data_IF_045964211564
#
_entry.id   IF_045964211564
#
_cell.length_a   1.000
_cell.length_b   1.000
_cell.length_c   1.000
_cell.angle_alpha   90.00
_cell.angle_beta   90.00
_cell.angle_gamma   90.00
#
_symmetry.space_group_name_H-M   'P 1'
#
loop_
_entity.id
_entity.type
_entity.pdbx_description
1 polymer ?
#
# COMPACT_ATOMS: atom_id res chain seq x y z
N UNK A 1 -15.71 19.24 -0.64
CA UNK A 1 -15.99 17.39 -0.93
C UNK A 1 -14.97 16.76 -0.32
N UNK A 2 -15.65 15.57 0.24
CA UNK A 2 -14.59 14.12 1.14
C UNK A 2 -14.25 13.53 -0.48
N UNK A 3 -12.98 13.83 -0.33
CA UNK A 3 -11.86 12.60 -1.66
C UNK A 3 -11.87 11.20 -0.52
N UNK A 4 -12.04 10.43 -1.21
CA UNK A 4 -12.06 8.92 -0.50
C UNK A 4 -10.53 8.51 -1.12
N UNK A 5 -9.66 8.22 -0.36
CA UNK A 5 -8.26 7.12 -0.83
C UNK A 5 -8.53 6.33 -0.39
N UNK A 6 -7.84 5.28 -1.71
CA UNK A 6 -7.40 3.76 -1.46
C UNK A 6 -6.42 3.36 -1.98
N UNK A 7 -6.27 2.87 -0.72
CA UNK A 7 -4.60 2.40 -0.49
C UNK A 7 -4.65 0.47 -0.40
N UNK A 8 -4.13 0.06 -1.48
CA UNK A 8 -3.61 -0.85 -1.79
C UNK A 8 -2.65 -1.47 -1.19
N UNK A 9 -1.81 -2.14 0.17
CA UNK A 9 -0.54 -2.24 0.30
C UNK A 9 -0.57 -3.79 0.47
N UNK A 10 0.93 -4.45 0.45
CA UNK A 10 1.33 -5.47 0.90
C UNK A 10 2.76 -5.52 1.55
N UNK A 11 3.22 -6.10 2.04
CA UNK A 11 4.71 -6.55 2.42
C UNK A 11 5.62 -5.70 1.55
N UNK A 12 5.65 -5.62 -0.22
CA UNK A 12 6.31 -5.51 -0.78
C UNK A 12 6.36 -3.64 -1.34
N UNK A 13 4.99 -3.38 -1.70
CA UNK A 13 4.93 -1.91 -1.97
C UNK A 13 3.40 -1.59 -1.98
N UNK A 14 2.88 -0.67 -1.92
CA UNK A 14 1.78 0.14 -1.64
C UNK A 14 1.52 1.54 -2.71
N UNK A 15 -0.05 0.87 -3.67
CA UNK A 15 -0.43 1.81 -4.32
C UNK A 15 -1.28 2.82 -3.32
N UNK A 16 -1.22 3.69 -3.90
CA UNK A 16 -2.25 4.83 -3.60
C UNK A 16 -3.00 5.31 -4.50
N UNK A 17 -4.52 5.15 -4.22
CA UNK A 17 -5.40 5.59 -5.08
C UNK A 17 -6.11 6.65 -5.25
N UNK A 18 -6.34 7.79 -5.91
CA UNK A 18 -7.22 8.64 -5.33
C UNK A 18 -9.13 7.98 -6.14
N UNK A 19 -9.79 8.33 -5.06
CA UNK A 19 -11.13 7.61 -5.76
C UNK A 19 -12.54 8.65 -6.29
N UNK A 20 -12.50 9.34 -7.34
CA UNK A 20 -13.20 10.17 -7.89
C UNK A 20 -14.58 9.77 -8.07
N UNK A 21 -15.58 10.62 -8.67
CA UNK A 21 -16.82 10.15 -9.11
C UNK A 21 -17.96 9.78 -8.62
N UNK A 22 -18.77 9.16 -9.05
CA UNK A 22 -20.17 9.06 -8.41
C UNK A 22 -20.37 7.83 -7.77
N UNK A 23 -21.36 7.29 -6.66
CA UNK A 23 -21.58 5.70 -6.12
C UNK A 23 -21.27 4.84 -7.46
N UNK A 24 -22.26 4.93 -8.42
CA UNK A 24 -22.25 3.85 -9.79
C UNK A 24 -21.09 4.03 -10.78
N UNK A 25 -20.30 5.15 -10.36
CA UNK A 25 -18.73 4.52 -11.43
C UNK A 25 -18.01 5.78 -10.26
N UNK A 26 -17.25 4.59 -9.65
CA UNK A 26 -15.91 4.84 -9.02
C UNK A 26 -14.84 4.99 -9.71
N UNK A 27 -14.25 6.14 -9.77
CA UNK A 27 -12.75 5.54 -10.68
C UNK A 27 -11.49 6.33 -9.98
N UNK A 28 -10.87 4.84 -10.10
CA UNK A 28 -9.68 4.32 -8.87
C UNK A 28 -8.57 5.42 -10.06
N UNK A 29 -8.21 6.76 -9.68
CA UNK A 29 -6.86 7.27 -10.31
C UNK A 29 -5.32 7.10 -9.35
N UNK A 30 -4.82 6.41 -9.90
CA UNK A 30 -3.34 6.02 -9.55
C UNK A 30 -2.43 7.94 -8.70
N UNK A 31 -2.54 7.92 -7.44
CA UNK A 31 -1.77 9.31 -6.99
C UNK A 31 -0.25 8.68 -7.09
N UNK A 32 0.43 7.82 -6.24
CA UNK A 32 1.40 7.24 -5.54
C UNK A 32 1.42 5.88 -5.36
N UNK A 33 3.00 5.36 -5.82
CA UNK A 33 3.15 4.30 -5.71
C UNK A 33 4.23 4.06 -4.55
N UNK A 34 4.16 3.40 -3.55
CA UNK A 34 5.33 3.73 -2.56
C UNK A 34 5.85 1.92 -2.71
N UNK A 35 7.44 1.38 -2.89
CA UNK A 35 7.51 0.54 -2.63
C UNK A 35 8.79 0.35 -2.02
N UNK A 36 8.72 -0.81 -1.30
CA UNK A 36 9.50 -0.98 -0.54
C UNK A 36 11.19 -1.50 -0.95
N UNK A 37 12.37 -0.90 0.34
CA UNK A 37 13.56 -0.58 -0.49
C UNK A 37 14.51 -1.29 -0.99
N UNK A 38 14.03 -2.82 -0.67
CA UNK A 38 14.71 -4.07 -0.40
C UNK A 38 14.31 -5.09 -1.52
N UNK A 39 13.89 -4.78 -2.91
CA UNK A 39 13.88 -5.24 -4.09
C UNK A 39 14.20 -4.12 -4.94
N UNK A 40 15.32 -3.97 -5.58
CA UNK A 40 15.92 -3.92 -6.92
C UNK A 40 15.02 -4.89 -7.79
N UNK A 41 13.85 -3.90 -8.57
CA UNK A 41 13.32 -4.45 -9.77
C UNK A 41 14.85 -4.90 -10.56
N UNK A 42 15.12 -5.51 -10.95
CA UNK A 42 15.71 -5.75 -11.76
C UNK A 42 15.04 -5.75 -13.09
N UNK A 43 15.14 -4.32 -13.70
CA UNK A 43 15.15 -3.82 -14.90
C UNK A 43 15.52 -4.70 -15.56
N UNK A 44 14.45 -5.03 -16.44
CA UNK A 44 15.37 -5.52 -17.63
C UNK A 44 15.82 -4.73 -19.10
N UNK A 45 17.02 -4.26 -18.55
CA UNK A 45 17.56 -3.55 -19.37
C UNK A 45 19.10 -4.79 -19.70
N UNK A 46 18.73 -5.15 -21.00
CA UNK A 46 19.71 -6.08 -21.22
C UNK A 46 21.21 -5.03 -20.92
N UNK A 47 22.02 -5.87 -20.72
CA UNK A 47 23.39 -5.40 -20.38
C UNK A 47 23.83 -6.14 -19.36
N UNK A 48 25.14 -6.65 -19.72
CA UNK A 48 26.05 -7.35 -18.63
C UNK A 48 26.42 -6.94 -17.82
N UNK A 49 27.04 -7.34 -16.42
CA UNK A 49 28.19 -7.16 -15.90
C UNK A 49 28.27 -8.44 -14.78
N UNK A 50 29.22 -9.20 -14.36
CA UNK A 50 29.38 -10.30 -13.33
C UNK A 50 30.07 -9.30 -11.90
N UNK A 51 29.55 -10.18 -11.47
CA UNK A 51 30.64 -10.55 -10.11
C UNK A 51 30.09 -11.19 -8.66
N UNK A 52 30.44 -12.04 -8.38
CA UNK A 52 30.98 -12.86 -6.66
C UNK A 52 29.98 -12.71 -5.79
N UNK A 53 29.92 -14.09 -4.79
CA UNK A 53 29.92 -14.30 -3.61
C UNK A 53 28.68 -14.70 -3.21
N UNK A 54 28.63 -16.29 -3.78
CA UNK A 54 27.42 -17.08 -2.54
C UNK A 54 28.31 -17.50 -1.10
N UNK A 55 27.64 -17.53 -0.46
CA UNK A 55 27.56 -17.98 1.31
C UNK A 55 27.58 -16.61 1.86
N UNK A 56 26.76 -16.25 3.22
CA UNK A 56 26.70 -16.58 3.74
C UNK A 56 25.35 -15.70 4.91
N UNK A 57 24.32 -15.07 3.88
CA UNK A 57 23.19 -14.19 4.21
C UNK A 57 21.93 -14.73 4.59
N UNK A 58 21.58 -16.61 5.13
CA UNK A 58 20.15 -16.48 5.44
C UNK A 58 19.77 -16.27 6.57
N UNK A 59 20.53 -16.48 7.24
CA UNK A 59 20.03 -16.19 9.30
C UNK A 59 20.18 -14.87 9.56
N UNK A 60 20.67 -13.68 9.08
CA UNK A 60 20.52 -12.36 9.35
C UNK A 60 19.47 -11.60 8.66
N UNK A 61 19.37 -12.31 7.57
CA UNK A 61 17.99 -11.92 6.74
C UNK A 61 16.80 -11.58 7.18
N UNK A 62 16.56 -12.07 7.87
CA UNK A 62 14.81 -12.71 8.96
C UNK A 62 14.69 -11.42 9.77
N UNK A 63 15.74 -11.08 10.07
CA UNK A 63 15.49 -9.90 11.43
C UNK A 63 15.52 -8.98 11.15
N UNK A 64 16.63 -8.36 9.62
CA UNK A 64 16.44 -7.57 8.99
C UNK A 64 15.15 -7.35 8.33
N UNK A 65 14.19 -8.27 7.23
CA UNK A 65 13.55 -8.24 6.82
C UNK A 65 12.19 -7.70 7.66
N UNK A 66 12.17 -8.39 8.51
CA UNK A 66 11.08 -8.23 10.07
C UNK A 66 11.03 -6.80 10.33
N UNK A 67 12.13 -5.76 10.99
CA UNK A 67 12.55 -4.36 11.05
C UNK A 67 11.60 -3.44 9.52
N UNK A 68 12.35 -4.42 8.62
CA UNK A 68 11.51 -3.23 7.08
C UNK A 68 10.58 -3.19 7.00
N UNK A 69 10.19 -4.37 7.12
CA UNK A 69 8.40 -4.54 6.86
C UNK A 69 8.04 -3.38 7.86
N UNK A 70 8.52 -3.10 9.15
CA UNK A 70 7.98 -2.26 10.38
C UNK A 70 8.80 -1.07 9.63
N UNK A 71 9.53 -0.37 9.13
CA UNK A 71 9.88 0.82 8.35
C UNK A 71 8.85 1.06 7.28
N UNK A 72 8.69 0.50 6.76
CA UNK A 72 7.67 0.60 5.06
C UNK A 72 6.74 0.72 5.89
N UNK A 73 5.88 -0.22 6.72
CA UNK A 73 4.37 0.33 7.06
C UNK A 73 4.83 1.46 7.94
N UNK A 74 5.47 1.91 8.73
CA UNK A 74 5.56 3.57 9.13
C UNK A 74 6.03 4.87 8.43
N UNK A 75 6.63 4.38 7.51
CA UNK A 75 6.46 5.03 6.24
C UNK A 75 5.38 5.33 5.46
N UNK A 76 4.37 4.46 5.28
CA UNK A 76 2.97 4.56 4.69
C UNK A 76 2.41 5.17 5.27
N UNK A 77 2.17 5.02 6.95
CA UNK A 77 1.45 5.96 8.01
C UNK A 77 1.86 7.25 8.11
N UNK A 78 3.17 7.79 7.90
CA UNK A 78 3.80 8.97 7.63
C UNK A 78 2.95 9.78 6.75
N UNK A 79 3.15 8.87 5.64
CA UNK A 79 2.78 9.54 4.25
C UNK A 79 1.49 9.69 4.13
N UNK A 80 0.68 8.54 4.72
CA UNK A 80 -0.83 8.84 4.44
C UNK A 80 -1.21 9.95 5.60
N UNK A 81 -0.28 10.32 7.14
CA UNK A 81 -1.04 10.85 8.14
C UNK A 81 -0.35 12.38 7.60
N UNK A 82 0.45 13.00 6.59
CA UNK A 82 0.71 14.01 5.51
C UNK A 82 -0.34 14.07 5.26
N UNK A 83 -0.77 13.70 4.61
CA UNK A 83 -1.96 13.47 3.42
C UNK A 83 -2.94 13.93 3.82
N UNK A 84 -3.17 13.29 5.10
CA UNK A 84 -4.62 13.74 6.12
C UNK A 84 -4.54 14.79 6.92
N UNK A 85 -3.04 15.63 7.28
CA UNK A 85 -3.57 16.75 8.09
C UNK A 85 -2.84 17.97 6.64
N UNK A 86 -3.09 17.53 5.44
CA UNK A 86 -3.00 18.60 4.40
C UNK A 86 -4.62 18.57 3.79
N UNK A 87 -5.22 17.50 4.59
CA UNK A 87 -6.58 17.75 3.99
C UNK A 87 -6.98 16.54 2.37
N UNK A 88 -5.99 16.01 2.20
CA UNK A 88 -6.23 15.77 1.12
C UNK A 88 -6.81 14.38 0.51
N UNK A 89 -7.55 13.80 1.50
CA UNK A 89 -8.87 12.72 2.10
C UNK A 89 -9.83 13.47 2.99
N UNK A 90 -10.39 12.54 3.08
CA UNK A 90 -11.67 12.92 4.33
C UNK A 90 -12.19 10.89 4.73
N UNK A 91 -11.49 10.30 3.84
CA UNK A 91 -12.22 9.20 3.88
C UNK A 91 -10.85 8.05 3.26
N UNK A 92 -10.72 6.86 4.47
CA UNK A 92 -9.44 6.44 3.73
C UNK A 92 -10.26 4.77 4.04
N UNK A 93 -9.82 3.83 2.89
CA UNK A 93 -9.81 2.56 2.65
C UNK A 93 -8.36 1.91 2.09
N UNK A 94 -8.38 0.71 3.24
CA UNK A 94 -7.05 0.09 2.81
C UNK A 94 -7.48 -1.68 2.60
N UNK A 95 -6.95 -1.73 1.60
CA UNK A 95 -6.72 -3.19 1.22
C UNK A 95 -5.39 -3.51 1.08
N UNK A 96 -5.57 -4.68 2.10
CA UNK A 96 -4.56 -5.23 2.72
C UNK A 96 -4.45 -6.47 3.12
N UNK A 97 -3.47 -7.59 3.19
CA UNK A 97 -3.30 -8.80 3.99
C UNK A 97 -3.61 -8.58 5.33
N UNK A 98 -4.06 -9.43 6.21
CA UNK A 98 -4.81 -9.35 7.71
C UNK A 98 -3.40 -9.21 8.38
N UNK A 99 -2.10 -9.94 8.35
CA UNK A 99 -0.99 -9.33 8.87
C UNK A 99 -0.52 -7.63 9.12
N UNK A 100 -0.50 -7.16 7.51
CA UNK A 100 0.18 -6.00 7.27
C UNK A 100 -0.76 -5.10 8.39
N UNK A 101 -2.34 -5.35 7.64
CA UNK A 101 -3.33 -4.48 8.43
C UNK A 101 -3.49 -4.35 9.78
N UNK A 102 -3.15 -5.18 10.48
CA UNK A 102 -2.70 -5.47 12.26
C UNK A 102 -1.27 -4.37 12.23
N UNK A 103 -0.33 -4.20 11.50
CA UNK A 103 0.89 -3.87 11.67
C UNK A 103 0.49 -2.76 11.56
N UNK A 104 -0.36 -2.16 10.68
CA UNK A 104 -0.63 -0.68 10.03
C UNK A 104 -1.25 0.08 10.94
N UNK A 105 -2.51 -0.74 11.68
CA UNK A 105 -3.01 -0.38 12.77
C UNK A 105 -2.46 0.17 13.84
N UNK A 106 -1.81 -0.62 14.26
CA UNK A 106 -0.49 -0.27 15.57
C UNK A 106 0.59 1.19 15.27
N UNK A 107 1.09 1.14 13.92
CA UNK A 107 1.90 2.00 13.90
C UNK A 107 0.59 3.73 13.54
N UNK A 108 -0.77 3.39 12.35
CA UNK A 108 -1.35 4.46 12.52
C UNK A 108 -2.12 5.48 13.79
N UNK A 109 -1.74 4.95 14.62
CA UNK A 109 -2.16 5.29 16.10
C UNK A 109 -2.44 7.19 16.10
N UNK A 110 -4.23 7.53 16.61
CA UNK A 110 -4.34 8.68 16.91
C UNK A 110 -5.59 9.26 15.44
N UNK A 111 -5.05 9.97 14.52
CA UNK A 111 -6.24 10.55 13.84
C UNK A 111 -6.30 9.99 12.53
N UNK A 112 -5.48 9.29 12.17
CA UNK A 112 -5.43 8.28 10.79
C UNK A 112 -6.34 7.33 10.86
N UNK A 113 -6.28 6.17 11.99
CA UNK A 113 -7.06 5.54 12.28
C UNK A 113 -9.12 5.70 11.94
N UNK A 114 -9.16 6.72 12.55
CA UNK A 114 -10.40 7.66 12.61
C UNK A 114 -10.89 7.70 11.28
N UNK A 115 -10.11 8.31 10.12
CA UNK A 115 -10.37 8.27 8.72
C UNK A 115 -9.94 7.16 8.13
N UNK A 116 -9.51 5.79 8.63
CA UNK A 116 -10.02 4.74 7.95
C UNK A 116 -12.07 4.39 8.17
N UNK A 117 -12.18 4.47 6.95
CA UNK A 117 -13.45 3.95 7.18
C UNK A 117 -14.18 2.18 6.84
N UNK A 118 -13.27 1.97 6.23
CA UNK A 118 -12.68 0.36 5.91
C UNK A 118 -11.87 -0.34 5.05
N UNK A 119 -11.17 -1.79 5.60
CA UNK A 119 -9.81 -2.47 5.69
C UNK A 119 -10.97 -3.89 4.89
N UNK A 120 -9.73 -3.86 3.81
CA UNK A 120 -10.51 -4.53 2.95
C UNK A 120 -9.05 -6.02 3.04
N UNK A 121 -9.39 -7.37 3.83
CA UNK A 121 -8.43 -8.45 4.35
C UNK A 121 -8.14 -9.21 2.59
N UNK A 122 -7.17 -9.28 2.01
CA UNK A 122 -6.62 -9.43 0.55
C UNK A 122 -5.45 -8.83 -0.02
N UNK A 123 -4.87 -9.97 -0.89
CA UNK A 123 -3.54 -8.81 -1.48
C UNK A 123 -3.91 -8.84 -3.17
N UNK A 124 -4.23 -7.66 -2.97
CA UNK A 124 -4.50 -6.75 -4.92
C UNK A 124 -3.29 -6.30 -5.30
N UNK A 125 -2.40 -6.67 -4.83
CA UNK A 125 -1.69 -5.74 -5.16
C UNK A 125 -1.05 -6.09 -6.91
N UNK A 126 -1.38 -7.54 -7.08
CA UNK A 126 -1.31 -8.06 -8.80
C UNK A 126 -2.47 -7.64 -9.34
N UNK A 127 -3.33 -7.38 -8.55
CA UNK A 127 -4.61 -6.82 -9.84
C UNK A 127 -4.55 -5.55 -10.31
N UNK A 128 -5.07 -5.76 -11.56
CA UNK A 128 -5.06 -4.46 -12.59
C UNK A 128 -5.83 -3.31 -11.89
N UNK A 129 -5.76 -1.94 -11.99
CA UNK A 129 -6.46 -0.65 -11.38
C UNK A 129 -8.22 -0.66 -12.12
N UNK A 130 -8.07 -1.18 -13.28
CA UNK A 130 -9.65 -2.01 -13.60
C UNK A 130 -10.36 -2.97 -12.70
N UNK A 131 -9.14 -4.10 -12.55
CA UNK A 131 -9.86 -4.97 -11.78
C UNK A 131 -10.28 -4.60 -10.31
N UNK A 132 -9.04 -4.03 -9.92
CA UNK A 132 -9.40 -3.46 -8.42
C UNK A 132 -10.67 -2.52 -8.56
N UNK A 133 -11.11 -1.76 -9.51
CA UNK A 133 -12.50 -0.63 -9.62
C UNK A 133 -13.89 -1.66 -9.92
N UNK A 134 -13.29 -2.76 -10.91
CA UNK A 134 -14.60 -3.63 -10.75
C UNK A 134 -15.08 -4.42 -9.47
N UNK A 135 -13.83 -4.81 -9.18
CA UNK A 135 -14.41 -5.01 -7.70
C UNK A 135 -14.86 -4.43 -6.64
N UNK A 136 -14.52 -3.22 -6.42
CA UNK A 136 -14.79 -2.24 -5.52
C UNK A 136 -16.20 -1.84 -6.31
N UNK A 137 -16.08 -1.52 -7.00
CA UNK A 137 -18.04 -1.54 -7.81
C UNK A 137 -18.76 -2.77 -7.64
N UNK A 138 -18.36 -4.50 -7.31
CA UNK A 138 -19.08 -5.13 -7.36
C UNK A 138 -19.21 -5.58 -5.34
N UNK A 139 -18.33 -5.28 -4.80
CA UNK A 139 -18.40 -5.65 -3.55
C UNK A 139 -18.58 -4.53 -2.77
N UNK A 140 -19.16 -3.25 -2.98
CA UNK A 140 -19.33 -2.03 -2.35
C UNK A 140 -18.32 -1.44 -1.38
N UNK A 141 -16.82 -2.26 -1.86
CA UNK A 141 -15.87 -1.70 -1.21
C UNK A 141 -15.66 -0.26 -0.60
N UNK A 142 -16.12 0.66 -1.41
CA UNK A 142 -16.02 2.37 -1.54
C UNK A 142 -17.22 3.14 -1.29
N UNK A 143 -18.25 2.13 -0.41
CA UNK A 143 -19.75 2.63 -0.03
C UNK A 143 -19.84 3.28 1.35
#
# INVERSE_FOLDING_TARGET
MESTWFVVADRSQALLFEVHGSRMKPTLTPIETLESPERPRYERRGGQSSASGRRDLVSETRGAAEEQDSKFVRQIVERLTQAQHQRQFGRLVIAAPADFVGRLREVARGSLQKSVVREIIGDYTNDSVQALQERARRHEWLH
#
